data_IF_992929320181
#
_entry.id   IF_992929320181
#
_cell.length_a   1.000
_cell.length_b   1.000
_cell.length_c   1.000
_cell.angle_alpha   90.00
_cell.angle_beta   90.00
_cell.angle_gamma   90.00
#
_symmetry.space_group_name_H-M   'P 1'
#
loop_
_entity.id
_entity.type
_entity.pdbx_description
1 polymer ?
#
# COMPACT_ATOMS: atom_id res chain seq x y z
N UNK A 1 -21.82 -19.68 -0.88
CA UNK A 1 -21.00 -19.91 -0.11
C UNK A 1 -20.01 -20.50 -0.63
N UNK A 2 -18.97 -20.43 -0.96
CA UNK A 2 -17.42 -21.22 -0.85
C UNK A 2 -17.31 -21.97 0.05
N UNK A 3 -17.37 -22.29 1.65
CA UNK A 3 -16.76 -22.60 2.30
C UNK A 3 -17.62 -22.94 3.48
N UNK A 4 -18.91 -23.12 2.98
CA UNK A 4 -19.87 -23.25 4.09
C UNK A 4 -19.95 -24.83 4.84
N UNK A 5 -19.01 -25.21 4.38
CA UNK A 5 -19.47 -27.01 5.04
C UNK A 5 -18.29 -26.85 6.41
N UNK A 6 -16.90 -25.55 6.03
CA UNK A 6 -15.93 -25.00 7.54
C UNK A 6 -17.11 -24.29 8.42
N UNK A 7 -17.88 -23.30 7.39
CA UNK A 7 -18.52 -22.29 8.28
C UNK A 7 -19.66 -22.90 9.02
N UNK A 8 -19.97 -23.79 8.92
CA UNK A 8 -21.02 -24.48 9.45
C UNK A 8 -20.66 -25.11 10.74
N UNK A 9 -19.38 -25.78 11.17
CA UNK A 9 -18.68 -26.74 12.25
C UNK A 9 -17.99 -25.41 13.18
N UNK A 10 -18.28 -24.09 12.58
CA UNK A 10 -18.21 -22.77 13.44
C UNK A 10 -19.21 -22.20 14.41
N UNK A 11 -18.87 -22.23 15.95
CA UNK A 11 -19.53 -21.61 17.16
C UNK A 11 -19.43 -20.09 16.39
N UNK A 12 -20.30 -19.52 16.99
CA UNK A 12 -20.62 -18.14 16.56
C UNK A 12 -19.58 -17.58 17.44
N UNK A 13 -18.91 -17.30 18.75
CA UNK A 13 -18.14 -17.04 19.26
C UNK A 13 -16.56 -17.10 18.10
N UNK A 14 -16.01 -18.39 17.45
CA UNK A 14 -15.28 -18.51 16.50
C UNK A 14 -15.50 -17.90 15.13
N UNK A 15 -16.99 -17.66 14.61
CA UNK A 15 -17.11 -16.81 13.46
C UNK A 15 -16.80 -15.31 13.36
N UNK A 16 -17.11 -14.64 14.75
CA UNK A 16 -16.79 -13.66 15.12
C UNK A 16 -15.49 -13.20 15.44
N UNK A 17 -14.70 -13.64 16.19
CA UNK A 17 -13.14 -13.61 16.14
C UNK A 17 -11.91 -13.67 14.57
N UNK A 18 -13.07 -14.48 14.07
CA UNK A 18 -12.39 -14.07 12.48
C UNK A 18 -12.55 -12.70 11.55
N UNK A 19 -13.30 -11.94 12.93
CA UNK A 19 -13.63 -10.63 12.18
C UNK A 19 -12.98 -9.45 12.81
N UNK A 20 -11.50 -9.70 13.61
CA UNK A 20 -10.68 -9.16 13.74
C UNK A 20 -9.10 -9.90 13.38
N UNK A 21 -8.35 -8.93 13.62
CA UNK A 21 -6.78 -9.43 13.28
C UNK A 21 -6.66 -9.74 14.85
N UNK A 22 -5.49 -11.17 14.87
CA UNK A 22 -5.18 -11.81 15.92
C UNK A 22 -4.31 -10.96 16.76
N UNK A 23 -3.27 -10.07 16.27
CA UNK A 23 -2.45 -9.07 16.49
C UNK A 23 -2.63 -8.04 15.10
N UNK A 24 -1.31 -7.20 15.43
CA UNK A 24 -1.39 -6.09 14.43
C UNK A 24 -1.18 -6.46 13.30
N UNK A 25 -0.36 -7.15 12.82
CA UNK A 25 -0.41 -8.05 11.43
C UNK A 25 -0.63 -9.26 11.07
N UNK A 26 -1.72 -10.17 11.55
CA UNK A 26 -1.74 -11.09 11.72
C UNK A 26 -3.44 -11.81 11.89
N UNK A 27 -4.29 -12.52 10.77
CA UNK A 27 -5.15 -13.01 11.11
C UNK A 27 -5.34 -14.03 12.30
N UNK A 28 -6.79 -14.28 12.75
CA UNK A 28 -7.19 -15.66 13.57
C UNK A 28 -6.76 -17.16 12.89
N UNK A 29 -6.01 -17.97 13.75
CA UNK A 29 -6.41 -19.19 13.12
C UNK A 29 -7.26 -19.98 13.43
N UNK A 30 -7.57 -21.10 13.69
CA UNK A 30 -8.33 -22.20 13.73
C UNK A 30 -7.99 -23.34 14.10
N UNK A 31 -7.19 -24.27 14.90
CA UNK A 31 -6.51 -25.54 14.51
C UNK A 31 -6.96 -26.15 13.95
N UNK A 32 -8.17 -26.91 14.84
CA UNK A 32 -9.29 -27.54 15.12
C UNK A 32 -9.87 -28.07 13.82
N UNK A 33 -9.97 -26.78 12.54
CA UNK A 33 -10.77 -27.09 11.41
C UNK A 33 -9.45 -26.72 10.30
N UNK A 34 -8.50 -26.69 10.84
CA UNK A 34 -7.24 -26.15 9.73
C UNK A 34 -6.93 -24.86 9.17
N UNK A 35 -7.92 -24.42 9.56
CA UNK A 35 -7.58 -22.40 9.13
C UNK A 35 -6.22 -21.90 9.48
N UNK A 36 -5.54 -21.70 8.55
CA UNK A 36 -4.17 -21.00 8.96
C UNK A 36 -4.29 -19.59 9.21
N UNK A 37 -3.53 -19.27 10.09
CA UNK A 37 -3.31 -17.25 9.81
C UNK A 37 -2.77 -17.17 8.46
N UNK A 38 -3.30 -15.80 8.24
CA UNK A 38 -2.09 -15.13 7.39
C UNK A 38 -1.92 -13.93 7.66
N UNK A 39 -0.57 -13.21 7.18
CA UNK A 39 0.29 -12.24 7.45
C UNK A 39 -0.18 -11.30 6.47
N UNK A 40 -0.65 -9.92 6.97
CA UNK A 40 -0.51 -8.71 6.11
C UNK A 40 0.73 -8.10 6.27
N UNK A 41 1.56 -7.46 5.32
CA UNK A 41 2.37 -6.20 5.36
C UNK A 41 2.31 -4.87 4.58
N UNK A 42 3.16 -4.13 5.06
CA UNK A 42 2.96 -3.10 3.90
C UNK A 42 4.46 -3.41 3.04
N UNK A 43 4.34 -2.40 1.90
CA UNK A 43 3.65 -1.30 1.82
C UNK A 43 4.01 -1.11 0.16
N UNK A 44 3.51 -0.19 -0.62
CA UNK A 44 3.21 0.08 -1.53
C UNK A 44 3.82 0.02 -2.94
N UNK A 45 5.75 0.62 -2.42
CA UNK A 45 7.01 0.36 -3.01
C UNK A 45 7.96 0.18 -2.44
N UNK A 46 8.09 -1.54 -1.40
CA UNK A 46 8.70 -2.08 -0.78
C UNK A 46 7.95 -2.93 0.21
N UNK A 47 8.30 -4.23 0.60
CA UNK A 47 8.21 -4.45 1.45
C UNK A 47 8.33 -4.00 3.16
N UNK A 48 7.63 -3.73 3.96
CA UNK A 48 8.19 -3.61 5.03
C UNK A 48 7.63 -4.40 6.26
N UNK A 49 8.35 -5.55 6.13
CA UNK A 49 7.97 -6.59 7.78
C UNK A 49 8.70 -6.91 8.46
N UNK A 50 8.53 -5.81 9.64
CA UNK A 50 9.17 -6.42 11.07
C UNK A 50 10.03 -7.69 11.50
N UNK A 51 11.22 -7.40 11.88
CA UNK A 51 11.85 -8.77 12.05
C UNK A 51 11.63 -9.67 13.18
N UNK A 52 10.86 -8.69 14.31
CA UNK A 52 10.35 -9.47 15.87
C UNK A 52 8.77 -8.99 15.89
N UNK A 53 8.36 -9.94 16.50
CA UNK A 53 7.23 -9.39 16.67
C UNK A 53 7.00 -8.49 18.21
N UNK A 54 7.38 -7.48 18.19
CA UNK A 54 7.51 -6.24 18.88
C UNK A 54 6.96 -5.02 18.79
N UNK A 55 5.57 -4.56 19.64
CA UNK A 55 5.41 -3.00 19.65
C UNK A 55 5.21 -1.81 18.29
N UNK A 56 3.64 -1.91 18.48
CA UNK A 56 2.84 -1.08 18.21
C UNK A 56 3.07 0.27 17.62
N UNK A 57 4.78 0.84 17.85
CA UNK A 57 4.89 2.06 16.98
C UNK A 57 5.92 1.88 16.25
N UNK A 58 6.43 0.59 15.93
CA UNK A 58 7.65 0.51 14.41
C UNK A 58 8.77 1.44 14.44
N UNK A 59 9.22 0.87 15.66
CA UNK A 59 10.13 1.19 16.58
C UNK A 59 11.58 0.47 15.96
N UNK A 60 11.15 -1.00 15.70
CA UNK A 60 12.36 -1.70 14.85
C UNK A 60 12.87 -2.06 13.78
N UNK A 61 13.82 -1.80 13.53
CA UNK A 61 13.72 -2.34 12.16
C UNK A 61 13.44 -3.52 11.14
N UNK A 62 12.83 -2.94 9.89
CA UNK A 62 12.57 -3.70 9.47
C UNK A 62 13.31 -4.66 8.56
N UNK A 63 12.75 -5.87 7.99
CA UNK A 63 13.72 -6.97 7.29
C UNK A 63 14.16 -6.40 6.33
N UNK A 64 15.35 -6.06 5.36
CA UNK A 64 15.87 -5.21 4.54
C UNK A 64 14.78 -5.95 3.14
N UNK A 65 14.64 -5.02 2.62
CA UNK A 65 14.02 -5.56 1.21
C UNK A 65 14.25 -4.21 0.04
N UNK A 66 13.92 -4.43 -1.48
CA UNK A 66 13.96 -3.55 -1.92
C UNK A 66 13.41 -2.67 -2.29
N UNK A 67 13.53 -1.35 -1.89
CA UNK A 67 12.83 0.28 -2.22
C UNK A 67 12.91 0.37 -3.28
N UNK A 68 11.63 0.01 -4.35
CA UNK A 68 11.72 0.44 -5.38
C UNK A 68 10.89 2.72 -5.39
N UNK A 69 11.08 2.77 -6.74
CA UNK A 69 10.66 4.28 -6.84
C UNK A 69 8.99 4.17 -6.06
N UNK A 70 8.93 5.35 -5.67
CA UNK A 70 7.65 5.79 -5.18
C UNK A 70 6.41 5.74 -6.01
N UNK A 71 5.60 5.26 -5.93
CA UNK A 71 4.20 5.57 -6.97
C UNK A 71 3.30 6.58 -7.55
N UNK A 72 4.44 7.90 -7.16
CA UNK A 72 4.30 9.39 -7.35
C UNK A 72 5.75 9.25 -8.66
N UNK A 73 6.35 8.68 -8.64
CA UNK A 73 7.65 8.47 -9.51
C UNK A 73 7.04 7.62 -10.70
N UNK A 74 6.45 6.18 -10.45
CA UNK A 74 6.44 5.36 -11.17
C UNK A 74 5.63 5.76 -12.12
N UNK A 75 4.10 6.53 -11.96
CA UNK A 75 3.52 7.14 -12.61
C UNK A 75 3.86 7.95 -13.59
N UNK A 76 4.92 8.33 -13.78
CA UNK A 76 5.56 9.17 -14.63
C UNK A 76 6.18 8.64 -15.67
N UNK A 77 5.98 7.26 -15.63
CA UNK A 77 6.68 6.50 -17.19
C UNK A 77 5.26 6.40 -17.75
N UNK A 78 4.11 6.29 -17.29
CA UNK A 78 3.00 5.91 -18.13
C UNK A 78 3.03 4.76 -19.00
N UNK A 79 3.64 3.93 -18.15
CA UNK A 79 4.12 2.22 -18.42
C UNK A 79 3.57 1.49 -17.59
N UNK A 80 2.52 0.58 -18.36
CA UNK A 80 1.19 -0.22 -17.52
C UNK A 80 2.81 -1.76 -16.75
N UNK A 81 3.43 -1.76 -17.96
CA UNK A 81 4.25 -3.00 -18.31
C UNK A 81 5.47 -3.08 -16.88
N UNK A 82 6.00 -1.54 -16.75
CA UNK A 82 6.80 -1.62 -15.71
C UNK A 82 6.05 -1.40 -14.52
N UNK A 83 4.94 -0.39 -14.30
CA UNK A 83 3.86 -1.19 -13.40
C UNK A 83 3.97 -2.14 -12.68
N UNK A 84 3.20 -3.52 -13.81
CA UNK A 84 3.44 -5.00 -13.75
C UNK A 84 4.76 -5.70 -12.98
N UNK A 85 5.76 -5.61 -13.53
CA UNK A 85 7.48 -5.66 -13.65
C UNK A 85 7.36 -5.18 -11.93
N UNK A 86 7.33 -3.86 -11.68
CA UNK A 86 7.55 -3.54 -10.38
C UNK A 86 6.20 -4.86 -9.26
N UNK A 87 5.44 -4.61 -9.15
CA UNK A 87 4.47 -5.29 -8.52
C UNK A 87 4.68 -6.81 -8.60
N UNK A 88 5.16 -7.65 -9.72
CA UNK A 88 5.89 -9.04 -9.57
C UNK A 88 7.24 -9.09 -8.36
N UNK A 89 7.84 -8.15 -8.25
CA UNK A 89 9.31 -8.43 -7.73
C UNK A 89 8.16 -7.66 -6.32
N UNK A 90 7.48 -7.12 -5.99
CA UNK A 90 7.23 -6.75 -4.89
C UNK A 90 6.46 -8.15 -4.01
N UNK A 91 5.55 -8.65 -5.13
CA UNK A 91 4.91 -10.03 -5.10
C UNK A 91 5.74 -11.40 -4.54
N UNK A 92 7.13 -11.48 -5.38
CA UNK A 92 8.27 -11.87 -5.15
C UNK A 92 8.89 -11.84 -3.09
N UNK A 93 9.21 -10.64 -3.11
CA UNK A 93 9.73 -10.59 -2.21
C UNK A 93 8.96 -10.94 -1.08
N UNK A 94 7.82 -10.16 -0.97
CA UNK A 94 6.18 -10.97 0.14
C UNK A 94 6.53 -12.07 0.15
N UNK A 95 6.41 -12.83 -1.02
CA UNK A 95 6.51 -14.55 -0.77
C UNK A 95 7.56 -14.90 -0.10
N UNK A 96 8.47 -14.73 0.12
CA UNK A 96 9.71 -14.89 0.10
C UNK A 96 9.69 -14.97 1.80
N UNK A 97 9.18 -13.61 1.93
CA UNK A 97 8.76 -13.18 3.68
C UNK A 97 7.60 -13.68 3.86
N UNK A 98 6.98 -14.60 3.49
CA UNK A 98 5.56 -15.78 3.76
C UNK A 98 4.78 -14.36 4.36
N UNK A 99 4.38 -13.58 3.23
CA UNK A 99 3.65 -12.17 3.74
C UNK A 99 2.22 -12.63 2.75
N UNK A 100 1.23 -12.93 3.18
CA UNK A 100 -0.33 -13.47 2.24
C UNK A 100 -1.06 -12.14 1.42
N UNK A 101 -0.43 -10.80 1.76
CA UNK A 101 -1.12 -9.47 1.65
C UNK A 101 -0.27 -8.69 1.91
N UNK A 102 0.04 -7.66 0.57
CA UNK A 102 0.99 -6.73 0.45
C UNK A 102 -0.02 -5.59 0.95
N UNK A 103 -0.46 -4.61 1.35
CA UNK A 103 -0.66 -3.82 1.61
C UNK A 103 -0.27 -2.32 1.05
N UNK A 104 -1.21 -2.85 -0.83
CA UNK A 104 -0.83 -1.81 -1.23
C UNK A 104 -0.84 -2.07 -2.98
N UNK A 105 -1.09 -1.13 -4.39
CA UNK A 105 -0.44 0.00 -4.27
C UNK A 105 -1.85 0.91 -3.37
N UNK A 106 -1.03 2.14 -3.10
CA UNK A 106 -2.19 3.25 -2.83
C UNK A 106 -2.60 4.18 -3.98
N UNK A 107 -3.70 4.32 -4.38
CA UNK A 107 -3.95 4.96 -5.41
C UNK A 107 -5.19 5.99 -4.88
N UNK A 108 -5.40 6.98 -3.82
CA UNK A 108 -5.94 7.97 -3.63
C UNK A 108 -5.36 9.50 -4.51
N UNK A 109 -6.45 9.79 -5.00
CA UNK A 109 -6.22 11.12 -5.84
C UNK A 109 -5.45 12.01 -5.42
N UNK A 110 -4.14 13.01 -5.62
CA UNK A 110 -3.58 14.07 -5.54
C UNK A 110 -4.19 14.83 -5.70
N UNK A 111 -5.43 15.72 -4.73
CA UNK A 111 -6.56 16.69 -4.90
C UNK A 111 -5.68 17.76 -4.74
N UNK A 112 -4.49 17.61 -3.38
CA UNK A 112 -3.92 18.91 -3.35
C UNK A 112 -2.60 18.80 -3.14
N UNK A 113 -1.34 19.35 -3.62
CA UNK A 113 0.11 19.02 -3.33
C UNK A 113 0.23 18.97 -2.02
N UNK A 114 -0.11 19.31 -1.55
CA UNK A 114 0.15 19.47 0.15
C UNK A 114 0.08 17.90 1.08
N UNK A 115 -1.03 17.49 0.58
CA UNK A 115 -1.04 15.87 1.34
C UNK A 115 -0.04 15.14 1.55
N UNK A 116 0.59 15.12 2.57
CA UNK A 116 1.50 13.87 2.82
C UNK A 116 1.80 13.01 2.57
N UNK A 117 0.54 12.23 1.71
CA UNK A 117 0.95 11.33 1.29
C UNK A 117 0.84 11.08 -0.26
N UNK A 118 0.80 11.64 -0.22
CA UNK A 118 0.83 12.29 -2.19
C UNK A 118 2.30 11.41 -2.80
N UNK A 119 3.34 11.19 -1.79
CA UNK A 119 4.58 10.21 -2.76
C UNK A 119 3.97 9.27 -2.66
N UNK A 120 3.01 8.32 -1.99
CA UNK A 120 2.58 7.11 -2.05
C UNK A 120 1.39 6.63 -3.16
N UNK A 121 1.13 7.98 -4.05
CA UNK A 121 -0.16 8.07 -4.42
C UNK A 121 0.39 8.01 -6.16
N UNK A 122 -0.33 7.35 -7.07
CA UNK A 122 0.00 7.71 -8.46
C UNK A 122 -0.25 8.62 -9.08
N UNK A 123 -1.04 9.55 -9.58
CA UNK A 123 -1.70 11.11 -9.81
C UNK A 123 -2.92 11.80 -9.37
N UNK A 124 -2.66 12.95 -10.03
CA UNK A 124 -4.18 13.72 -9.87
C UNK A 124 -4.90 13.44 -10.41
N UNK A 125 -5.06 12.54 -11.88
CA UNK A 125 -5.85 11.97 -13.11
C UNK A 125 -6.28 10.31 -12.77
N UNK A 126 -7.33 10.36 -12.71
CA UNK A 126 -8.13 8.96 -12.47
C UNK A 126 -7.85 7.93 -13.33
N UNK A 127 -7.71 8.20 -14.90
CA UNK A 127 -7.01 7.29 -15.26
C UNK A 127 -5.83 6.68 -15.36
N UNK A 128 -4.75 7.44 -15.43
CA UNK A 128 -3.72 7.07 -15.01
C UNK A 128 -3.01 6.43 -13.31
N UNK A 129 -4.12 7.28 -12.77
CA UNK A 129 -4.02 6.63 -11.41
C UNK A 129 -4.74 4.74 -11.43
N UNK A 130 -5.77 4.64 -12.09
CA UNK A 130 -6.32 3.79 -12.14
C UNK A 130 -5.66 2.28 -13.04
N UNK A 131 -5.21 2.97 -14.42
CA UNK A 131 -4.31 2.09 -14.86
C UNK A 131 -2.84 1.53 -14.36
N UNK A 132 -2.40 2.16 -13.92
CA UNK A 132 -1.16 1.77 -12.62
C UNK A 132 -1.26 1.21 -11.47
N UNK A 133 -2.19 1.92 -10.61
CA UNK A 133 -2.91 0.74 -9.71
C UNK A 133 -3.32 -0.72 -10.37
N UNK A 134 -4.14 -0.89 -11.47
CA UNK A 134 -4.46 -2.54 -11.83
C UNK A 134 -3.01 -2.95 -12.20
N UNK A 135 -1.79 -2.50 -12.82
CA UNK A 135 -0.57 -3.32 -13.51
C UNK A 135 -0.40 -3.78 -12.08
N UNK A 136 0.17 -2.86 -11.29
CA UNK A 136 0.84 -3.21 -9.77
C UNK A 136 -0.19 -4.30 -9.13
N UNK A 137 -1.54 -4.13 -9.25
CA UNK A 137 -2.08 -5.84 -8.52
C UNK A 137 -1.79 -6.78 -9.44
N UNK A 138 -2.02 -7.08 -11.07
CA UNK A 138 -1.49 -8.05 -11.82
C UNK A 138 -0.47 -8.56 -11.39
N UNK A 139 0.61 -7.56 -11.13
CA UNK A 139 2.15 -8.09 -11.04
C UNK A 139 2.37 -8.55 -9.72
N UNK A 140 1.79 -8.29 -8.43
CA UNK A 140 1.39 -8.83 -7.07
C UNK A 140 0.97 -10.20 -6.91
N UNK A 141 -0.13 -10.35 -7.84
CA UNK A 141 -0.67 -11.24 -7.89
C UNK A 141 -0.52 -12.57 -8.54
N UNK A 142 -0.13 -12.53 -9.58
CA UNK A 142 0.90 -13.20 -10.39
C UNK A 142 2.10 -13.96 -9.51
N UNK A 143 2.18 -13.57 -8.26
CA UNK A 143 2.87 -14.65 -7.60
C UNK A 143 2.37 -14.95 -6.63
N UNK A 144 1.16 -14.75 -6.62
CA UNK A 144 0.49 -15.58 -5.57
C UNK A 144 0.05 -15.05 -4.16
N UNK A 145 0.65 -13.69 -3.82
CA UNK A 145 0.77 -12.85 -2.54
C UNK A 145 -0.85 -11.94 -3.36
N UNK A 146 -1.42 -11.50 -2.20
CA UNK A 146 -2.90 -10.67 -2.97
C UNK A 146 -2.34 -8.77 -2.53
N UNK A 147 -2.68 -8.56 -3.65
CA UNK A 147 -2.83 -6.51 -3.53
C UNK A 147 -3.44 -6.95 -2.46
N UNK A 148 -3.98 -5.05 -1.85
CA UNK A 148 -5.08 -4.53 -0.98
C UNK A 148 -4.21 -3.01 -1.92
N UNK A 149 -5.51 -2.62 -2.56
CA UNK A 149 -6.13 -1.03 -3.28
C UNK A 149 -6.49 -0.44 -1.96
N UNK A 150 -5.34 0.79 -1.79
CA UNK A 150 -5.97 1.68 -0.49
C UNK A 150 -5.43 2.87 -1.02
N UNK A 151 -6.89 3.99 0.04
CA UNK A 151 -7.53 4.12 0.95
C UNK A 151 -9.00 4.28 0.41
N UNK A 152 -9.87 3.16 0.41
CA UNK A 152 -11.21 3.30 -0.45
C UNK A 152 -12.30 3.94 0.81
N UNK A 153 -12.63 5.47 0.71
CA UNK A 153 -12.12 6.30 -0.03
C UNK A 153 -12.02 7.90 0.11
N UNK A 154 -11.54 8.53 -1.03
CA UNK A 154 -11.55 9.99 -0.48
C UNK A 154 -10.13 10.59 0.56
N UNK A 155 -9.43 9.75 0.82
CA UNK A 155 -8.41 9.84 1.82
C UNK A 155 -7.48 10.86 1.27
N UNK A 156 -7.39 11.91 0.97
CA UNK A 156 -6.52 12.90 0.15
C UNK A 156 -6.00 14.46 0.99
N UNK A 157 -5.97 13.76 2.57
CA UNK A 157 -4.95 14.72 3.04
C UNK A 157 -5.07 14.05 4.57
N UNK A 158 -3.93 14.21 5.50
CA UNK A 158 -3.89 13.62 6.53
C UNK A 158 -4.02 14.48 7.46
N UNK A 159 -4.17 15.81 7.59
CA UNK A 159 -4.72 16.72 8.23
C UNK A 159 -6.17 16.24 8.87
N UNK A 160 -6.46 15.94 10.06
CA UNK A 160 -7.67 14.87 10.63
C UNK A 160 -8.27 14.02 10.11
N UNK A 161 -7.44 12.99 9.39
CA UNK A 161 -7.52 11.83 8.70
C UNK A 161 -8.61 11.05 9.44
N UNK A 162 -8.70 10.65 10.98
CA UNK A 162 -9.58 10.03 11.11
C UNK A 162 -10.89 10.43 11.73
N UNK A 163 -11.43 12.05 11.44
CA UNK A 163 -12.51 12.63 12.18
C UNK A 163 -12.38 13.56 11.15
N UNK A 164 -12.24 14.14 9.69
CA UNK A 164 -12.55 14.81 9.00
C UNK A 164 -13.67 14.03 7.93
N UNK A 165 -14.59 15.00 8.01
CA UNK A 165 -15.76 14.47 6.60
C UNK A 165 -15.13 14.98 5.21
N UNK A 166 -15.40 14.47 4.24
CA UNK A 166 -14.87 14.52 2.68
C UNK A 166 -16.12 14.95 2.12
N UNK A 167 -16.89 15.89 2.17
CA UNK A 167 -18.26 16.62 1.62
C UNK A 167 -18.04 16.54 -0.06
N UNK A 168 -18.65 15.65 -0.94
CA UNK A 168 -18.29 15.85 -2.59
C UNK A 168 -19.88 15.08 -3.12
N UNK A 169 -19.70 15.90 -4.02
CA UNK A 169 -20.96 15.88 -4.83
C UNK A 169 -20.85 14.06 -5.20
N UNK A 170 -21.97 13.28 -5.96
CA UNK A 170 -21.91 12.05 -6.77
C UNK A 170 -21.11 12.40 -7.95
N UNK A 171 -21.47 13.21 -8.69
CA UNK A 171 -20.46 13.21 -10.09
C UNK A 171 -18.58 13.20 -9.50
N UNK A 172 -18.75 13.88 -8.88
CA UNK A 172 -17.26 14.53 -8.40
C UNK A 172 -16.48 13.28 -7.95
N UNK A 173 -17.18 12.43 -6.54
CA UNK A 173 -16.83 11.38 -6.67
C UNK A 173 -16.47 9.71 -7.16
N UNK A 174 -17.78 9.80 -8.19
CA UNK A 174 -17.80 9.01 -9.30
C UNK A 174 -16.70 9.14 -10.24
N UNK A 175 -16.61 10.57 -10.84
CA UNK A 175 -15.44 10.71 -11.96
C UNK A 175 -14.32 10.56 -11.60
N UNK A 176 -14.11 11.36 -10.57
CA UNK A 176 -12.50 11.31 -9.99
C UNK A 176 -12.09 10.20 -8.97
N UNK A 177 -12.64 10.82 -7.45
CA UNK A 177 -12.25 9.71 -5.98
C UNK A 177 -12.13 8.39 -6.35
N UNK A 178 -13.64 7.82 -6.56
CA UNK A 178 -13.82 6.34 -7.31
C UNK A 178 -13.34 5.66 -8.55
N UNK A 179 -13.37 6.64 -9.59
CA UNK A 179 -12.83 6.14 -10.74
C UNK A 179 -11.66 4.99 -10.75
N UNK A 180 -10.50 5.56 -9.78
CA UNK A 180 -9.18 4.53 -9.75
C UNK A 180 -9.75 3.49 -9.33
N UNK A 181 -10.07 3.57 -8.24
CA UNK A 181 -10.90 2.05 -7.94
C UNK A 181 -11.73 1.24 -8.84
N UNK A 182 -12.41 2.15 -9.48
CA UNK A 182 -13.17 0.79 -10.32
C UNK A 182 -12.39 0.36 -11.68
N UNK A 183 -11.49 1.26 -12.15
CA UNK A 183 -10.97 0.60 -13.06
C UNK A 183 -9.98 -0.38 -12.24
N UNK A 184 -8.93 -0.48 -10.82
CA UNK A 184 -8.35 -1.13 -10.35
C UNK A 184 -8.84 -2.76 -10.11
N UNK A 185 -10.35 -2.33 -9.80
CA UNK A 185 -11.06 -3.60 -8.97
C UNK A 185 -11.24 -4.19 -10.44
N UNK A 186 -11.79 -3.63 -11.65
CA UNK A 186 -11.77 -4.45 -13.01
C UNK A 186 -11.32 -4.65 -13.98
N UNK A 187 -10.15 -4.09 -13.67
CA UNK A 187 -8.71 -4.62 -14.56
C UNK A 187 -7.51 -5.43 -13.62
N UNK A 188 -7.58 -5.13 -12.62
CA UNK A 188 -6.56 -5.86 -11.37
C UNK A 188 -7.10 -6.43 -10.78
N UNK A 189 -8.03 -6.76 -10.44
CA UNK A 189 -9.17 -7.71 -9.51
C UNK A 189 -8.32 -8.14 -8.34
N UNK A 190 -8.47 -7.24 -7.61
CA UNK A 190 -7.49 -7.52 -6.10
C UNK A 190 -8.34 -7.96 -5.43
N UNK A 191 -7.49 -9.16 -4.87
CA UNK A 191 -8.56 -9.99 -3.41
C UNK A 191 -8.81 -8.81 -1.98
N UNK A 192 -8.21 -7.79 -2.13
CA UNK A 192 -8.36 -7.24 -1.01
C UNK A 192 -8.66 -5.70 -1.29
N UNK A 193 -9.11 -4.61 -0.49
CA UNK A 193 -9.35 -3.48 -0.73
C UNK A 193 -9.35 -3.23 1.00
N UNK A 194 -8.75 -1.82 1.40
CA UNK A 194 -8.47 -1.23 2.26
C UNK A 194 -9.84 0.16 2.55
N UNK A 195 -10.43 0.02 3.75
CA UNK A 195 -11.42 1.37 3.53
C UNK A 195 -10.58 2.48 4.30
N UNK A 196 -10.68 3.64 4.59
CA UNK A 196 -9.94 4.71 4.48
C UNK A 196 -10.38 5.26 6.11
N UNK A 197 -9.88 5.98 6.93
CA UNK A 197 -10.11 6.24 7.78
C UNK A 197 -11.20 7.85 8.09
N UNK A 198 -11.57 8.64 6.75
CA UNK A 198 -12.16 10.01 6.98
C UNK A 198 -13.85 8.69 7.01
N UNK A 199 -14.91 10.09 6.84
CA UNK A 199 -15.81 10.38 6.51
C UNK A 199 -16.13 10.68 5.40
N UNK A 200 -17.27 10.25 4.49
CA UNK A 200 -17.43 10.88 2.88
C UNK A 200 -18.90 10.99 3.39
N UNK A 201 -19.27 11.96 3.15
CA UNK A 201 -20.67 12.96 3.19
C UNK A 201 -21.42 12.56 4.36
N UNK A 202 -20.81 12.44 5.45
CA UNK A 202 -21.43 12.13 6.95
C UNK A 202 -20.82 10.92 7.43
N UNK A 203 -21.17 9.88 6.97
CA UNK A 203 -20.22 8.31 7.73
C UNK A 203 -19.17 8.30 6.91
N UNK A 204 -18.44 7.73 8.05
CA UNK A 204 -17.26 6.71 8.39
C UNK A 204 -16.70 5.73 6.54
N UNK A 205 -15.95 5.57 5.82
CA UNK A 205 -16.05 4.68 5.04
C UNK A 205 -15.92 3.19 5.31
N UNK A 206 -15.72 2.49 6.26
CA UNK A 206 -15.80 1.54 6.76
C UNK A 206 -17.45 1.09 6.94
N UNK A 207 -18.22 2.03 7.45
CA UNK A 207 -19.63 2.12 7.91
C UNK A 207 -20.44 2.54 6.70
N UNK A 208 -19.86 2.89 5.46
CA UNK A 208 -20.54 3.62 4.31
C UNK A 208 -21.69 3.07 3.54
N UNK A 209 -22.38 2.84 4.22
CA UNK A 209 -24.09 1.69 2.75
C UNK A 209 -23.38 1.88 1.40
N UNK A 210 -23.80 3.76 1.11
CA UNK A 210 -23.30 4.04 -0.51
C UNK A 210 -22.12 3.24 -1.19
N UNK A 211 -21.33 3.79 -0.39
CA UNK A 211 -19.85 3.25 -0.74
C UNK A 211 -19.53 2.23 -0.91
N UNK A 212 -20.16 1.61 0.53
CA UNK A 212 -19.41 -0.16 0.44
C UNK A 212 -20.52 -0.89 0.13
N UNK A 213 -21.93 -0.85 0.53
CA UNK A 213 -22.83 -1.84 -0.73
C UNK A 213 -23.25 -1.55 -1.74
N UNK A 214 -23.77 -0.48 -1.68
CA UNK A 214 -24.53 0.25 -3.25
C UNK A 214 -23.15 -0.09 -4.36
N UNK A 215 -22.70 1.01 -4.14
CA UNK A 215 -21.12 1.31 -5.28
C UNK A 215 -20.38 -0.22 -5.35
N UNK A 216 -19.56 -0.43 -4.03
CA UNK A 216 -18.85 -1.53 -4.02
C UNK A 216 -19.18 -2.97 -4.86
N UNK A 217 -20.48 -3.39 -3.49
CA UNK A 217 -20.75 -4.59 -3.98
C UNK A 217 -21.93 -4.96 -5.07
N UNK A 218 -23.16 -3.71 -4.76
CA UNK A 218 -23.85 -3.86 -6.04
C UNK A 218 -23.87 -3.20 -7.18
N UNK A 219 -22.80 -2.92 -7.84
CA UNK A 219 -22.62 -1.79 -8.79
C UNK A 219 -21.44 -2.71 -9.44
N UNK A 220 -20.13 -2.37 -8.61
CA UNK A 220 -19.24 -3.30 -9.10
C UNK A 220 -19.03 -4.31 -9.33
N UNK A 221 -19.92 -5.49 -8.29
CA UNK A 221 -19.81 -6.62 -7.83
C UNK A 221 -18.62 -7.26 -6.84
N UNK A 222 -18.30 -6.39 -6.90
CA UNK A 222 -16.34 -7.12 -5.69
C UNK A 222 -17.00 -7.88 -5.15
N UNK A 223 -16.72 -8.86 -4.82
CA UNK A 223 -16.90 -10.24 -4.13
C UNK A 223 -15.59 -10.95 -2.97
N UNK A 224 -14.65 -9.94 -2.88
CA UNK A 224 -13.52 -10.03 -2.30
C UNK A 224 -13.74 -9.80 -0.85
N UNK A 225 -12.37 -9.09 -0.17
CA UNK A 225 -12.30 -9.05 1.21
C UNK A 225 -12.18 -7.60 1.45
N UNK A 226 -12.60 -6.75 2.38
CA UNK A 226 -12.63 -5.31 2.91
C UNK A 226 -12.10 -5.50 4.20
N UNK A 227 -10.86 -4.59 4.29
CA UNK A 227 -10.21 -4.78 5.39
C UNK A 227 -9.87 -3.10 5.86
N UNK A 228 -10.44 -2.80 7.26
CA UNK A 228 -10.06 -1.43 7.72
C UNK A 228 -8.73 -0.72 7.20
N UNK A 229 -8.47 0.15 7.27
CA UNK A 229 -7.19 0.83 7.64
C UNK A 229 -6.69 1.04 9.58
N UNK A 230 -5.94 0.85 9.41
CA UNK A 230 -5.12 0.19 10.92
C UNK A 230 -5.87 1.34 12.41
N UNK A 231 -6.80 0.43 12.82
CA UNK A 231 -7.68 1.74 13.91
C UNK A 231 -8.61 2.13 13.58
N UNK A 232 -9.09 1.99 12.08
CA UNK A 232 -10.31 2.70 11.30
C UNK A 232 -11.41 2.25 11.42
N UNK A 233 -11.79 0.83 12.05
CA UNK A 233 -13.31 0.39 12.79
C UNK A 233 -13.82 1.65 13.59
N UNK A 234 -14.60 1.87 13.63
CA UNK A 234 -15.50 2.91 14.75
C UNK A 234 -16.73 2.31 15.07
N UNK A 235 -17.30 1.37 14.22
CA UNK A 235 -19.06 0.78 14.66
C UNK A 235 -18.75 -0.80 13.96
N UNK A 236 -18.46 -1.88 14.97
CA UNK A 236 -18.24 -2.77 14.20
C UNK A 236 -19.48 -3.42 13.38
N UNK A 237 -20.47 -3.25 14.35
CA UNK A 237 -22.06 -4.08 14.04
C UNK A 237 -22.28 -2.94 12.38
N UNK A 238 -22.09 -2.03 12.38
CA UNK A 238 -22.23 -1.35 10.92
C UNK A 238 -21.60 -1.10 10.46
N UNK A 239 -19.82 -1.47 9.93
CA UNK A 239 -19.46 -2.00 9.31
C UNK A 239 -19.26 -3.53 8.92
N UNK A 240 -19.74 -4.25 9.84
CA UNK A 240 -20.10 -5.68 8.90
C UNK A 240 -21.49 -5.76 7.89
N UNK A 241 -22.21 -4.82 8.40
CA UNK A 241 -23.52 -4.71 7.63
C UNK A 241 -23.24 -4.09 6.52
N UNK A 242 -22.08 -2.98 6.58
CA UNK A 242 -21.74 -2.37 5.40
C UNK A 242 -20.60 -3.23 4.12
N UNK A 243 -20.20 -4.37 4.95
CA UNK A 243 -19.19 -5.71 4.19
C UNK A 243 -18.14 -5.32 4.24
N UNK A 244 -17.54 -4.36 5.14
CA UNK A 244 -16.28 -4.29 5.68
C UNK A 244 -15.79 -5.85 6.97
N UNK A 245 -15.27 -6.68 6.46
CA UNK A 245 -14.54 -7.80 7.14
C UNK A 245 -13.94 -8.04 8.16
N UNK A 246 -13.18 -7.40 8.01
CA UNK A 246 -11.25 -7.73 8.38
C UNK A 246 -11.16 -6.50 9.92
N UNK A 247 -11.64 -6.31 10.95
CA UNK A 247 -10.70 -5.09 11.46
C UNK A 247 -9.64 -5.60 12.07
N UNK A 248 -8.51 -4.81 11.33
CA UNK A 248 -7.28 -4.52 11.97
C UNK A 248 -6.52 -3.04 12.66
N UNK A 249 -5.91 -3.25 13.61
CA UNK A 249 -5.24 -4.43 14.13
C UNK A 249 -6.38 -4.96 15.34
N UNK A 250 -5.67 -5.98 15.72
CA UNK A 250 -6.89 -6.16 17.07
C UNK A 250 -6.64 -5.56 17.91
N UNK A 251 -8.15 -5.11 18.75
CA UNK A 251 -8.50 -4.68 19.66
C UNK A 251 -8.39 -5.37 21.19
N UNK A 252 -7.91 -6.70 21.15
CA UNK A 252 -7.81 -7.40 22.20
C UNK A 252 -9.34 -8.69 22.32
N UNK A 253 -9.92 -8.21 21.42
CA UNK A 253 -11.44 -9.11 21.47
C UNK A 253 -12.95 -8.19 21.84
N UNK A 254 -12.35 -7.30 22.48
CA UNK A 254 -13.87 -6.34 22.53
C UNK A 254 -15.04 -6.55 21.62
N UNK A 255 -14.56 -6.01 20.65
CA UNK A 255 -15.64 -5.76 19.51
C UNK A 255 -16.16 -7.11 18.68
N UNK A 256 -15.54 -8.74 19.19
CA UNK A 256 -15.81 -9.69 18.56
C UNK A 256 -16.83 -9.87 20.35
N UNK A 257 -17.22 -9.90 20.97
CA UNK A 257 -18.31 -9.89 21.93
C UNK A 257 -19.39 -8.92 21.37
N UNK A 258 -19.11 -7.83 21.39
CA UNK A 258 -20.22 -7.34 19.91
C UNK A 258 -20.94 -7.43 19.17
N UNK A 259 -20.26 -8.30 18.04
CA UNK A 259 -21.08 -9.33 17.28
C UNK A 259 -21.30 -10.47 17.73
N UNK A 260 -20.89 -11.01 18.65
CA UNK A 260 -21.99 -12.22 19.55
C UNK A 260 -23.06 -11.62 20.23
N UNK A 261 -23.13 -10.67 20.67
CA UNK A 261 -24.26 -10.13 21.42
C UNK A 261 -25.37 -9.85 20.65
N UNK A 262 -24.83 -9.06 19.02
CA UNK A 262 -25.96 -8.07 18.27
C UNK A 262 -26.28 -9.48 17.56
N UNK A 263 -25.38 -10.85 17.13
CA UNK A 263 -26.31 -11.76 17.07
C UNK A 263 -27.12 -12.47 18.08
N UNK A 264 -27.10 -12.27 19.24
CA UNK A 264 -28.03 -13.48 19.86
C UNK A 264 -29.25 -12.51 19.79
N UNK A 265 -29.26 -11.17 20.26
CA UNK A 265 -30.13 -10.09 20.63
C UNK A 265 -30.82 -9.89 18.44
N UNK A 266 -30.95 -11.04 17.64
CA UNK A 266 -31.29 -10.55 16.41
C UNK A 266 -30.87 -9.16 15.71
N UNK A 267 -29.95 -8.01 16.00
CA UNK A 267 -29.94 -6.81 15.90
C UNK A 267 -28.68 -7.21 13.94
N UNK A 268 -28.50 -8.54 14.08
CA UNK A 268 -27.99 -9.01 13.00
C UNK A 268 -27.91 -10.30 12.70
N UNK A 269 -28.07 -10.90 11.46
CA UNK A 269 -28.47 -12.16 11.36
C UNK A 269 -27.14 -13.08 11.41
N UNK A 270 -26.97 -14.15 11.78
CA UNK A 270 -25.63 -14.50 11.61
C UNK A 270 -25.22 -15.22 10.13
N UNK A 271 -26.30 -14.99 8.98
CA UNK A 271 -25.83 -15.03 8.14
C UNK A 271 -25.11 -14.42 7.15
N UNK A 272 -25.15 -12.93 7.83
CA UNK A 272 -24.28 -11.79 7.58
C UNK A 272 -22.87 -11.90 8.03
N UNK A 273 -22.70 -12.56 9.13
CA UNK A 273 -21.21 -12.96 9.25
C UNK A 273 -20.69 -14.49 8.95
N UNK A 274 -21.38 -15.38 8.33
CA UNK A 274 -20.91 -16.06 7.03
C UNK A 274 -20.72 -15.62 5.54
N UNK A 275 -21.96 -14.57 5.18
CA UNK A 275 -21.04 -14.26 4.38
C UNK A 275 -19.94 -13.66 4.32
N UNK A 276 -19.74 -12.86 5.28
CA UNK A 276 -18.00 -11.81 5.31
C UNK A 276 -17.19 -13.12 5.69
N UNK A 277 -17.61 -14.05 6.40
CA UNK A 277 -16.40 -15.09 7.11
C UNK A 277 -15.96 -16.14 5.68
N UNK A 278 -17.08 -16.11 4.84
CA UNK A 278 -16.67 -16.80 3.38
C UNK A 278 -15.61 -16.15 2.35
N UNK A 279 -16.05 -15.17 2.27
CA UNK A 279 -14.75 -14.44 1.77
C UNK A 279 -13.39 -14.32 2.16
N UNK A 280 -13.55 -14.04 3.39
CA UNK A 280 -12.30 -14.17 4.28
C UNK A 280 -11.61 -15.62 4.06
N UNK A 281 -11.79 -16.64 4.55
CA UNK A 281 -11.72 -18.09 4.26
C UNK A 281 -11.06 -18.46 2.87
N UNK A 282 -11.91 -18.14 2.01
CA UNK A 282 -11.00 -17.99 0.44
C UNK A 282 -10.01 -17.46 0.28
N UNK A 283 -9.75 -15.83 0.97
CA UNK A 283 -8.64 -15.07 1.17
C UNK A 283 -7.36 -16.08 1.82
N UNK A 284 -7.80 -16.38 3.00
CA UNK A 284 -7.11 -17.49 3.62
C UNK A 284 -6.53 -18.40 2.92
N UNK A 285 -7.06 -19.55 2.25
CA UNK A 285 -6.98 -20.46 1.52
C UNK A 285 -6.35 -20.43 0.32
N UNK A 286 -6.48 -19.26 -0.61
CA UNK A 286 -6.04 -19.51 -1.49
C UNK A 286 -4.80 -18.45 -1.32
N UNK A 287 -4.32 -18.02 -0.69
CA UNK A 287 -2.83 -17.32 -0.24
C UNK A 287 -2.13 -18.13 0.48
N UNK A 288 -2.58 -18.50 1.54
CA UNK A 288 -1.90 -19.99 2.28
C UNK A 288 -1.09 -20.94 1.45
N UNK A 289 -1.96 -21.36 0.41
CA UNK A 289 -1.14 -22.57 -0.47
C UNK A 289 -0.39 -22.29 -0.95
N UNK A 290 0.22 -20.65 -1.33
CA UNK A 290 0.78 -20.39 -2.02
C UNK A 290 2.40 -20.14 -1.31
N UNK A 291 2.10 -20.02 -0.24
CA UNK A 291 3.13 -19.86 0.82
C UNK A 291 3.97 -21.40 1.48
N UNK A 292 2.89 -22.57 1.38
CA UNK A 292 3.79 -23.25 1.86
C UNK A 292 4.32 -24.40 1.80
N UNK A 293 4.97 -23.82 0.51
CA UNK A 293 5.98 -25.05 0.00
C UNK A 293 7.31 -24.18 -0.89
N UNK A 294 7.50 -23.09 -0.90
CA UNK A 294 8.59 -21.61 -0.99
C UNK A 294 9.40 -21.15 -0.11
N UNK A 295 10.91 -21.65 -0.27
CA UNK A 295 12.15 -21.28 -0.20
C UNK A 295 12.14 -20.48 -0.90
N UNK A 296 11.78 -19.11 -1.34
CA UNK A 296 12.35 -18.55 -2.47
C UNK A 296 13.52 -17.78 -1.78
N UNK A 297 14.54 -17.27 -2.30
CA UNK A 297 16.00 -17.01 -2.72
C UNK A 297 15.70 -15.74 -3.47
N UNK A 298 15.44 -14.35 -3.19
CA UNK A 298 15.68 -12.80 -3.63
C UNK A 298 16.85 -13.32 -4.28
N UNK A 299 17.20 -12.42 -5.63
CA UNK A 299 18.40 -11.82 -6.37
C UNK A 299 17.64 -10.64 -5.54
N UNK A 300 18.92 -10.23 -4.89
CA UNK A 300 18.87 -8.74 -4.34
C UNK A 300 19.36 -7.99 -5.98
N UNK A 301 20.21 -8.15 -6.79
CA UNK A 301 20.78 -7.77 -7.57
C UNK A 301 20.12 -7.30 -8.40
N UNK A 302 19.61 -8.33 -9.05
CA UNK A 302 18.38 -8.22 -10.21
C UNK A 302 17.81 -7.31 -10.04
N UNK A 303 16.77 -7.65 -8.71
CA UNK A 303 15.69 -6.36 -7.84
C UNK A 303 16.38 -4.87 -7.61
N UNK A 304 17.37 -5.19 -7.65
CA UNK A 304 18.12 -3.66 -7.69
C UNK A 304 17.85 -3.29 -8.80
N UNK A 305 18.57 -3.64 -9.74
CA UNK A 305 18.77 -3.44 -11.26
C UNK A 305 17.30 -3.16 -11.44
N UNK A 306 16.28 -3.67 -11.52
CA UNK A 306 14.90 -3.58 -11.98
C UNK A 306 14.35 -2.27 -11.35
N UNK A 307 14.37 -1.94 -10.24
CA UNK A 307 14.54 -0.47 -9.27
C UNK A 307 15.11 0.70 -9.76
N UNK A 308 16.46 0.53 -10.24
CA UNK A 308 17.49 1.47 -11.13
C UNK A 308 16.73 1.92 -12.59
N UNK A 309 16.46 0.74 -13.69
CA UNK A 309 15.42 0.46 -14.93
C UNK A 309 14.16 1.14 -14.19
N UNK A 310 13.33 0.99 -13.56
CA UNK A 310 11.81 1.87 -13.36
C UNK A 310 12.50 3.35 -12.52
N UNK A 311 13.20 3.52 -11.79
CA UNK A 311 13.84 4.96 -11.91
C UNK A 311 14.35 6.05 -13.07
N UNK A 312 15.04 5.17 -13.99
CA UNK A 312 15.55 5.99 -15.25
C UNK A 312 13.98 6.41 -15.84
N UNK A 313 13.47 5.12 -16.08
CA UNK A 313 12.10 5.32 -17.37
C UNK A 313 11.27 6.11 -16.50
N UNK A 314 10.98 6.90 -14.92
CA UNK A 314 10.31 7.37 -14.59
C UNK A 314 11.04 8.95 -14.45
N UNK A 315 11.92 9.50 -14.93
CA UNK A 315 12.41 10.60 -14.94
C UNK A 315 11.74 11.78 -15.73
N UNK A 316 11.52 12.75 -15.34
CA UNK A 316 10.93 13.85 -16.13
C UNK A 316 11.69 15.08 -16.34
N UNK A 317 12.14 15.04 -17.18
CA UNK A 317 13.09 16.13 -18.11
C UNK A 317 12.48 17.52 -18.25
N UNK A 318 12.18 18.14 -16.99
CA UNK A 318 11.67 19.14 -17.04
C UNK A 318 12.23 20.56 -17.77
N UNK A 319 13.53 20.72 -18.17
CA UNK A 319 14.22 21.49 -18.77
C UNK A 319 15.22 21.46 -19.06
N UNK A 320 15.39 22.13 -20.64
CA UNK A 320 16.89 21.61 -21.07
C UNK A 320 17.20 22.72 -21.98
N UNK A 321 17.92 23.73 -21.31
CA UNK A 321 18.26 24.34 -22.48
C UNK A 321 19.82 25.03 -22.98
N UNK A 322 20.44 25.45 -24.57
CA UNK A 322 21.62 25.10 -24.57
C UNK A 322 22.22 23.96 -24.85
N UNK A 323 21.35 23.06 -24.80
CA UNK A 323 21.77 21.61 -24.81
C UNK A 323 22.89 20.98 -23.79
N UNK A 324 22.19 21.71 -22.49
CA UNK A 324 23.01 21.65 -21.09
C UNK A 324 23.12 19.74 -20.80
N UNK A 325 21.90 18.98 -21.39
CA UNK A 325 21.76 17.92 -21.14
C UNK A 325 21.55 17.09 -22.16
N UNK A 326 22.58 15.61 -22.98
CA UNK A 326 23.57 15.18 -21.71
C UNK A 326 24.44 16.12 -21.48
N UNK A 327 25.59 15.32 -20.29
CA UNK A 327 26.60 16.37 -19.98
C UNK A 327 27.50 15.73 -21.03
N UNK A 328 28.80 17.11 -21.15
CA UNK A 328 29.34 16.60 -22.02
C UNK A 328 31.07 16.31 -21.28
N UNK A 329 31.79 15.05 -21.38
CA UNK A 329 32.84 14.06 -20.59
C UNK A 329 33.78 15.64 -20.65
N UNK A 330 34.20 16.44 -21.85
CA UNK A 330 34.86 17.40 -21.66
C UNK A 330 34.91 18.51 -21.06
N UNK A 331 33.54 18.83 -20.91
CA UNK A 331 33.44 19.79 -19.51
C UNK A 331 33.90 19.77 -18.09
N UNK A 332 34.32 20.61 -17.52
CA UNK A 332 34.60 20.30 -16.21
C UNK A 332 33.36 20.61 -15.35
N UNK A 333 33.04 19.63 -14.54
CA UNK A 333 31.73 18.94 -13.97
C UNK A 333 32.07 19.09 -12.05
N UNK A 334 31.03 19.80 -11.62
CA UNK A 334 31.11 20.43 -10.07
C UNK A 334 30.32 20.01 -9.45
N UNK A 335 29.83 18.20 -8.55
CA UNK A 335 29.05 18.36 -7.64
C UNK A 335 28.58 18.89 -7.17
N UNK A 336 27.08 20.05 -6.76
CA UNK A 336 27.10 20.29 -5.40
C UNK A 336 25.92 20.23 -4.85
N UNK A 337 25.12 19.74 -3.81
CA UNK A 337 24.44 19.26 -3.13
C UNK A 337 24.28 18.05 -2.31
N UNK A 338 23.82 18.47 -1.09
CA UNK A 338 23.39 17.56 -0.06
C UNK A 338 22.60 16.12 -0.43
N UNK A 339 21.73 16.05 -1.61
CA UNK A 339 21.16 14.86 -1.90
C UNK A 339 21.88 14.18 -2.72
N UNK A 340 22.99 14.95 -3.15
CA UNK A 340 23.97 14.10 -4.27
C UNK A 340 24.98 13.08 -3.28
N UNK A 341 24.94 13.10 -2.15
CA UNK A 341 25.77 12.38 -1.15
C UNK A 341 24.41 11.57 -0.50
N UNK A 342 23.98 12.05 0.06
CA UNK A 342 22.39 11.75 1.35
C UNK A 342 20.88 11.33 0.55
N UNK A 343 20.90 10.68 -0.65
CA UNK A 343 19.81 10.77 -1.64
C UNK A 343 18.50 10.81 -0.86
N UNK A 344 17.12 11.51 -1.25
CA UNK A 344 15.75 11.07 -0.87
C UNK A 344 15.32 10.34 -1.91
N UNK A 345 15.50 9.19 -1.47
CA UNK A 345 14.64 7.95 -2.45
C UNK A 345 13.34 7.63 -1.95
N UNK A 346 12.86 7.73 -1.06
CA UNK A 346 11.49 7.90 -1.09
C UNK A 346 10.63 8.48 0.69
N UNK A 347 9.51 8.24 1.09
CA UNK A 347 8.65 9.20 1.75
C UNK A 347 9.03 8.85 3.18
N UNK A 348 7.69 8.93 4.02
CA UNK A 348 7.76 8.36 5.78
C UNK A 348 6.58 8.04 6.17
N UNK A 349 6.15 7.01 7.11
CA UNK A 349 5.21 6.73 7.42
C UNK A 349 5.11 4.88 7.43
N UNK A 350 4.04 4.42 6.96
CA UNK A 350 3.77 3.10 6.95
C UNK A 350 4.86 2.44 5.67
N UNK A 351 5.04 3.70 4.50
CA UNK A 351 5.66 3.18 3.63
C UNK A 351 6.89 3.16 3.59
N UNK A 352 7.93 3.42 4.68
CA UNK A 352 9.45 3.19 4.97
C UNK A 352 9.36 1.86 4.70
N UNK A 353 10.84 1.95 3.65
CA UNK A 353 11.91 0.78 3.34
C UNK A 353 13.13 0.85 4.10
N UNK A 354 13.30 -0.54 4.90
CA UNK A 354 14.83 -0.53 5.20
C UNK A 354 15.63 -0.96 3.56
N UNK A 355 16.36 -0.48 2.83
CA UNK A 355 17.08 -0.73 1.70
C UNK A 355 17.85 -1.99 1.80
N UNK A 356 17.86 -2.70 0.65
CA UNK A 356 18.61 -3.72 0.61
C UNK A 356 19.97 -3.01 0.48
N UNK A 357 20.03 -1.84 -1.09
CA UNK A 357 21.44 -1.63 -1.34
C UNK A 357 20.64 0.02 -2.05
N UNK A 358 21.19 0.64 -1.41
CA UNK A 358 21.40 2.24 -2.17
C UNK A 358 21.80 2.70 -2.65
N UNK A 359 22.08 3.43 -3.95
CA UNK A 359 23.11 3.98 -4.48
C UNK A 359 23.05 5.51 -3.92
N UNK A 360 24.36 6.27 -4.47
CA UNK A 360 23.97 7.57 -4.07
C UNK A 360 24.74 7.95 -5.19
N UNK A 361 24.82 9.72 -5.93
CA UNK A 361 25.42 10.33 -6.97
C UNK A 361 26.69 10.37 -7.11
N UNK A 362 27.46 10.97 -5.55
CA UNK A 362 28.77 10.99 -5.43
C UNK A 362 29.16 9.97 -6.03
N UNK A 363 28.68 8.30 -5.16
CA UNK A 363 29.68 7.36 -5.79
C UNK A 363 29.67 7.16 -7.03
N UNK A 364 28.15 6.99 -7.62
CA UNK A 364 27.50 6.57 -8.70
C UNK A 364 28.61 6.87 -10.15
N UNK A 365 28.55 8.45 -9.95
CA UNK A 365 28.71 9.32 -11.18
C UNK A 365 30.66 8.98 -11.45
N UNK A 366 31.46 8.60 -10.52
CA UNK A 366 32.97 7.84 -11.24
C UNK A 366 32.85 7.04 -12.31
N UNK A 367 32.01 6.09 -12.30
CA UNK A 367 31.05 4.98 -13.63
C UNK A 367 31.10 5.58 -14.90
N UNK A 368 30.99 6.81 -14.60
CA UNK A 368 30.87 7.52 -16.08
C UNK A 368 32.06 8.42 -16.18
N UNK A 369 32.02 8.38 -17.92
CA UNK A 369 32.93 9.05 -18.76
C UNK A 369 32.85 10.80 -18.09
N UNK A 370 33.34 11.52 -17.20
CA UNK A 370 32.60 12.31 -17.14
C UNK A 370 33.73 13.22 -16.39
N UNK A 371 34.53 14.34 -16.32
CA UNK A 371 35.18 14.83 -15.70
C UNK A 371 35.05 16.04 -14.66
N UNK A 372 34.83 14.68 -13.42
CA UNK A 372 34.43 15.85 -12.23
C UNK A 372 35.42 16.05 -11.72
N UNK A 373 35.13 17.34 -11.28
CA UNK A 373 36.44 18.41 -10.68
C UNK A 373 36.34 18.12 -9.16
N UNK A 374 34.99 17.83 -8.57
CA UNK A 374 34.72 17.87 -7.38
C UNK A 374 32.99 17.71 -6.54
N UNK A 375 32.95 17.23 -5.25
CA UNK A 375 31.71 17.08 -4.77
C UNK A 375 32.08 18.39 -3.36
N UNK A 376 30.69 18.90 -3.46
CA UNK A 376 30.40 19.80 -2.19
C UNK A 376 29.27 20.17 -1.76
N UNK A 377 28.89 20.16 -0.47
CA UNK A 377 27.51 20.13 0.14
C UNK A 377 26.85 21.20 0.24
N UNK A 378 27.06 22.45 -0.33
CA UNK A 378 26.64 23.40 -0.32
C UNK A 378 25.84 23.84 0.69
N UNK A 379 24.84 23.47 1.15
CA UNK A 379 23.37 23.57 2.47
C UNK A 379 23.49 22.48 3.21
N UNK A 380 22.83 23.12 4.53
CA UNK A 380 22.12 22.40 5.69
C UNK A 380 20.77 21.93 4.61
N UNK A 381 20.36 20.51 5.08
CA UNK A 381 19.08 19.99 5.09
C UNK A 381 18.14 20.62 5.76
N UNK A 382 16.95 21.16 5.45
CA UNK A 382 15.95 21.79 6.05
C UNK A 382 16.38 23.35 7.00
N UNK A 383 17.37 23.83 5.64
CA UNK A 383 16.54 25.34 5.98
C UNK A 383 17.54 26.24 6.77
N UNK A 384 18.85 25.69 7.36
CA UNK A 384 19.92 26.82 8.40
C UNK A 384 20.71 26.97 6.93
N UNK A 385 21.13 28.34 6.91
CA UNK A 385 22.03 29.35 5.91
C UNK A 385 23.57 28.88 6.55
N UNK A 386 24.57 28.14 5.81
CA UNK A 386 25.71 27.82 6.25
C UNK A 386 26.24 29.26 5.31
N UNK A 387 27.18 29.94 5.63
CA UNK A 387 28.15 30.74 5.09
C UNK A 387 29.78 29.77 4.64
N UNK A 388 30.09 29.28 5.71
CA UNK A 388 31.01 28.21 5.21
C UNK A 388 30.75 27.35 4.10
N UNK A 389 29.85 26.33 4.14
CA UNK A 389 29.22 25.60 2.81
C UNK A 389 29.11 26.11 1.14
N UNK A 390 28.40 27.07 1.67
CA UNK A 390 28.32 28.32 0.30
C UNK A 390 29.85 28.93 -0.14
N UNK A 391 30.64 29.23 0.75
CA UNK A 391 31.92 29.65 0.22
C UNK A 391 32.85 28.31 -0.28
N UNK A 392 32.50 27.19 0.17
CA UNK A 392 33.07 26.08 -0.14
C UNK A 392 32.99 25.58 -2.01
N UNK A 393 31.61 25.64 -1.86
CA UNK A 393 30.69 25.37 -3.29
C UNK A 393 31.20 26.25 -4.66
N UNK A 394 31.59 27.27 -3.97
CA UNK A 394 31.49 28.63 -5.02
C UNK A 394 33.30 28.45 -4.91
#
# INVERSE_FOLDING_TARGET
MKNQAIIQKMTLSEKASFMSGKDFWTTMNLDRLQIPSIFLSDGPHGLRKQAAAADQLGLNASIPATCFPTSATVANSWDETLGQELGTCLGKEALSQKVNVLLGPGINIKRNPLCGRNFEYFSEDPLLAGKMAASYVKGIQATGVSACLKHFSANNQEYRRMTIDSIIDERTLREIYLKPFEIGIKEGKPKVIMSSYNKVNGDYTNENMHLQRDILRNEWKYQNVVVTDWGGSNDRIKGLIAGNELEMPTNGGDTNDEIVEAVKKGVIPESLLDENLDRLLTLIFETSKEISDKTLLIDKDAHHQVAQKIAEESLILLKNENNTLPLNAQEKIAVIGDFAKNPRYQGAGSSIVNPTKLDNTVDAIGDFDLNIVGYEQGYIRYGKKSRRLLKRAM
#
